data_IF_835329041233
#
_entry.id   IF_835329041233
#
_cell.length_a   1.000
_cell.length_b   1.000
_cell.length_c   1.000
_cell.angle_alpha   90.00
_cell.angle_beta   90.00
_cell.angle_gamma   90.00
#
_symmetry.space_group_name_H-M   'P 1'
#
loop_
_entity.id
_entity.type
_entity.pdbx_description
1 polymer ?
#
# COMPACT_ATOMS: atom_id res chain seq x y z
N UNK A 1 47.60 40.27 10.15
CA UNK A 1 47.40 40.99 8.58
C UNK A 1 45.92 39.81 8.26
N UNK A 2 45.17 40.52 8.23
CA UNK A 2 43.63 41.25 7.24
C UNK A 2 43.86 40.30 5.81
N UNK A 3 43.23 39.51 5.37
CA UNK A 3 41.13 39.95 5.31
C UNK A 3 40.73 38.71 5.11
N UNK A 4 39.20 39.16 5.19
CA UNK A 4 38.22 38.62 5.00
C UNK A 4 37.41 38.57 3.40
N UNK A 5 36.98 38.11 2.97
CA UNK A 5 36.07 38.30 1.76
C UNK A 5 34.63 37.29 2.07
N UNK A 6 33.83 38.27 2.09
CA UNK A 6 32.54 38.15 2.67
C UNK A 6 32.12 38.69 0.86
N UNK A 7 31.01 37.73 0.53
CA UNK A 7 30.09 38.05 -0.67
C UNK A 7 28.68 37.81 -0.49
N UNK A 8 28.11 39.35 -0.85
CA UNK A 8 26.65 39.50 -0.44
C UNK A 8 26.34 38.95 -1.94
N UNK A 9 24.97 39.67 -1.69
CA UNK A 9 23.81 39.13 -2.76
C UNK A 9 23.53 38.21 -4.09
N UNK A 10 22.34 38.07 -4.22
CA UNK A 10 21.15 38.91 -4.89
C UNK A 10 19.64 38.10 -4.21
N UNK A 11 18.46 39.34 -3.74
CA UNK A 11 17.41 38.10 -4.04
C UNK A 11 16.94 38.63 -5.47
N UNK A 12 16.50 37.84 -5.81
CA UNK A 12 15.38 37.71 -7.13
C UNK A 12 14.06 37.68 -6.66
N UNK A 13 13.14 38.20 -6.44
CA UNK A 13 12.05 38.92 -6.78
C UNK A 13 11.44 38.86 -8.06
N UNK A 14 10.49 37.80 -8.57
CA UNK A 14 9.77 38.06 -10.14
C UNK A 14 8.48 37.81 -9.96
N UNK A 15 8.19 38.62 -9.88
CA UNK A 15 6.31 38.33 -10.38
C UNK A 15 5.62 39.16 -11.46
N UNK A 16 4.77 38.00 -11.83
CA UNK A 16 3.85 38.66 -13.26
C UNK A 16 3.07 37.14 -13.24
N UNK A 17 1.95 37.46 -13.42
CA UNK A 17 1.26 38.57 -13.91
C UNK A 17 -0.47 37.25 -14.15
N UNK A 18 -1.83 38.09 -14.59
CA UNK A 18 -3.08 37.45 -13.97
C UNK A 18 -3.23 36.84 -15.62
N UNK A 19 -4.91 36.22 -15.97
CA UNK A 19 -5.27 36.21 -17.15
C UNK A 19 -5.37 34.96 -18.27
N UNK A 20 -6.43 33.73 -18.60
CA UNK A 20 -7.51 34.49 -18.57
C UNK A 20 -8.69 32.82 -18.50
N UNK A 21 -9.47 32.65 -18.42
CA UNK A 21 -11.15 32.29 -18.81
C UNK A 21 -10.80 30.80 -19.46
N UNK A 22 -11.95 29.98 -19.87
CA UNK A 22 -13.03 29.88 -20.17
C UNK A 22 -13.63 28.35 -20.21
N UNK A 23 -14.69 28.09 -19.99
CA UNK A 23 -15.90 26.87 -20.15
C UNK A 23 -16.02 25.84 -20.24
N UNK A 24 -16.54 24.69 -19.21
CA UNK A 24 -16.81 23.66 -20.01
C UNK A 24 -18.34 23.32 -19.28
N UNK A 25 -18.95 22.88 -20.06
CA UNK A 25 -20.87 23.01 -20.07
C UNK A 25 -20.84 21.64 -19.47
N UNK A 26 -21.58 20.59 -18.69
CA UNK A 26 -21.86 19.67 -18.80
C UNK A 26 -23.33 19.52 -17.82
N UNK A 27 -24.31 18.94 -18.52
CA UNK A 27 -25.74 19.03 -17.88
C UNK A 27 -26.06 17.94 -17.39
N UNK A 28 -27.19 18.41 -16.37
CA UNK A 28 -27.93 17.75 -15.22
C UNK A 28 -29.11 17.33 -16.55
N UNK A 29 -29.84 16.33 -16.30
CA UNK A 29 -31.41 15.69 -16.74
C UNK A 29 -31.62 14.34 -16.67
N UNK A 30 -32.22 13.91 -15.63
CA UNK A 30 -32.31 12.19 -15.15
C UNK A 30 -33.54 12.05 -16.35
N UNK A 31 -33.96 11.36 -16.95
CA UNK A 31 -35.04 10.41 -17.30
C UNK A 31 -35.36 9.24 -16.72
N UNK A 32 -36.30 9.28 -15.83
CA UNK A 32 -36.68 8.00 -15.30
C UNK A 32 -37.60 7.03 -16.11
N UNK A 33 -37.85 5.91 -16.36
CA UNK A 33 -38.81 5.21 -16.75
C UNK A 33 -38.80 3.44 -16.53
N UNK A 34 -38.88 3.11 -15.43
CA UNK A 34 -39.76 1.70 -15.18
C UNK A 34 -40.36 1.15 -16.88
N UNK A 35 -39.93 -0.65 -16.81
CA UNK A 35 -41.00 -1.35 -16.51
C UNK A 35 -40.49 -2.95 -16.48
N UNK A 36 -40.99 -3.95 -15.93
CA UNK A 36 -41.42 -4.92 -16.33
C UNK A 36 -40.56 -6.27 -17.16
N UNK A 37 -40.80 -7.41 -15.92
CA UNK A 37 -40.92 -8.66 -16.80
C UNK A 37 -39.80 -9.71 -15.81
N UNK A 38 -40.47 -10.62 -15.69
CA UNK A 38 -41.45 -11.28 -15.12
C UNK A 38 -40.98 -12.51 -13.97
N UNK A 39 -41.85 -12.81 -13.36
CA UNK A 39 -42.08 -13.83 -12.03
C UNK A 39 -41.25 -15.31 -12.24
N UNK A 40 -40.51 -15.91 -11.46
CA UNK A 40 -41.22 -17.15 -10.94
C UNK A 40 -40.84 -17.57 -9.29
N UNK A 41 -41.73 -17.84 -8.32
CA UNK A 41 -41.48 -18.67 -7.95
C UNK A 41 -41.92 -19.99 -7.88
N UNK A 42 -41.29 -20.80 -7.42
CA UNK A 42 -42.01 -21.23 -5.97
C UNK A 42 -41.18 -21.98 -4.51
N UNK A 43 -41.83 -21.82 -3.69
CA UNK A 43 -41.54 -22.28 -2.41
C UNK A 43 -42.13 -23.69 -2.19
N UNK A 44 -40.62 -24.71 -1.78
CA UNK A 44 -41.58 -26.11 -1.02
C UNK A 44 -40.47 -26.45 -0.34
N UNK A 45 -39.85 -25.90 1.37
CA UNK A 45 -40.55 -27.25 1.89
C UNK A 45 -39.59 -27.96 2.42
N UNK A 46 -38.86 -28.48 3.80
CA UNK A 46 -39.10 -29.20 4.66
C UNK A 46 -38.22 -29.47 5.66
N UNK A 47 -38.74 -29.09 7.02
CA UNK A 47 -38.30 -29.57 8.14
C UNK A 47 -37.53 -30.88 8.43
N UNK A 48 -36.77 -30.78 9.20
CA UNK A 48 -36.65 -31.56 10.22
C UNK A 48 -35.62 -31.16 11.48
N UNK A 49 -36.20 -32.02 13.06
CA UNK A 49 -36.04 -32.01 14.08
C UNK A 49 -34.47 -33.54 14.48
N UNK A 50 -34.15 -33.09 15.78
CA UNK A 50 -33.31 -33.95 15.79
C UNK A 50 -32.09 -33.86 17.00
N UNK A 51 -32.42 -33.57 17.97
CA UNK A 51 -31.45 -33.13 19.28
C UNK A 51 -30.85 -34.36 19.91
N UNK A 52 -29.50 -34.04 20.38
CA UNK A 52 -29.09 -34.75 21.35
C UNK A 52 -27.77 -34.37 22.18
N UNK A 53 -27.99 -34.04 23.56
CA UNK A 53 -26.87 -33.62 23.92
C UNK A 53 -25.57 -34.23 24.41
N UNK A 54 -24.42 -33.15 24.49
CA UNK A 54 -23.20 -33.21 25.45
C UNK A 54 -22.93 -34.54 26.59
N UNK A 55 -21.50 -35.17 26.46
CA UNK A 55 -21.35 -34.46 27.58
C UNK A 55 -19.67 -33.99 27.59
N UNK A 56 -18.72 -33.41 27.71
CA UNK A 56 -17.67 -32.56 27.94
C UNK A 56 -16.75 -33.44 28.30
N UNK A 57 -15.72 -33.58 28.06
CA UNK A 57 -14.37 -33.51 28.86
C UNK A 57 -13.30 -32.50 28.26
N UNK A 58 -13.21 -31.80 29.86
CA UNK A 58 -11.73 -30.79 29.79
C UNK A 58 -10.42 -31.29 29.34
N UNK A 59 -9.70 -31.34 28.53
CA UNK A 59 -8.36 -30.74 28.76
C UNK A 59 -7.68 -29.60 28.25
N UNK A 60 -6.80 -28.88 28.30
CA UNK A 60 -6.34 -27.35 27.81
C UNK A 60 -5.50 -27.66 27.08
N UNK A 61 -5.76 -27.57 25.73
CA UNK A 61 -3.94 -27.54 24.96
C UNK A 61 -4.34 -25.84 24.89
N UNK A 62 -3.23 -25.35 25.30
CA UNK A 62 -2.33 -23.97 25.03
C UNK A 62 -1.98 -23.99 23.82
N UNK A 63 -1.84 -23.34 22.76
CA UNK A 63 -0.14 -22.70 21.75
C UNK A 63 -0.85 -23.12 20.63
N UNK A 64 -0.58 -22.04 19.97
CA UNK A 64 -0.55 -21.96 18.38
C UNK A 64 -1.59 -22.33 17.28
N UNK A 65 -2.36 -21.34 17.04
CA UNK A 65 -2.74 -21.24 15.45
C UNK A 65 -1.56 -20.83 14.74
N UNK A 66 -1.56 -21.75 13.37
CA UNK A 66 -0.32 -21.96 12.43
C UNK A 66 -1.06 -21.36 11.49
N UNK A 67 -0.41 -20.06 10.89
CA UNK A 67 -1.58 -19.38 9.54
C UNK A 67 -0.65 -20.49 8.80
N UNK A 68 -1.95 -20.98 7.57
CA UNK A 68 -1.42 -22.27 6.36
C UNK A 68 -0.28 -21.54 5.64
N UNK A 69 1.05 -21.90 5.71
CA UNK A 69 2.18 -21.86 5.14
C UNK A 69 1.70 -22.09 3.70
N UNK A 70 1.64 -21.38 3.04
CA UNK A 70 1.93 -21.41 1.37
C UNK A 70 3.15 -22.60 1.32
N UNK A 71 3.46 -23.46 0.23
CA UNK A 71 4.65 -24.38 0.22
C UNK A 71 6.00 -23.29 -0.79
N UNK A 72 6.54 -22.64 0.12
CA UNK A 72 8.08 -22.51 -0.05
C UNK A 72 9.24 -23.16 0.57
N UNK A 73 9.46 -24.40 0.09
CA UNK A 73 10.24 -25.30 0.83
C UNK A 73 11.39 -24.89 0.59
N UNK A 74 12.34 -24.52 1.59
CA UNK A 74 13.58 -24.03 1.90
C UNK A 74 14.19 -22.75 2.92
N UNK A 75 13.23 -22.03 2.87
CA UNK A 75 13.32 -20.91 3.96
C UNK A 75 12.06 -20.59 5.11
N UNK A 76 12.62 -20.59 5.94
CA UNK A 76 11.74 -20.27 7.68
C UNK A 76 10.59 -19.92 7.31
N UNK A 77 9.39 -19.36 8.50
CA UNK A 77 8.69 -18.52 8.38
C UNK A 77 8.31 -17.82 7.25
N UNK A 78 7.20 -17.12 6.29
CA UNK A 78 6.93 -16.14 5.72
C UNK A 78 6.68 -14.93 6.75
N UNK A 79 6.99 -13.61 6.16
CA UNK A 79 6.77 -12.42 6.73
C UNK A 79 5.16 -12.45 6.70
N UNK A 80 4.47 -12.27 7.54
CA UNK A 80 3.27 -11.68 7.85
C UNK A 80 2.57 -10.34 7.88
N UNK A 81 2.41 -8.88 7.44
CA UNK A 81 2.47 -7.80 7.60
C UNK A 81 2.20 -7.53 9.47
N UNK A 82 1.49 -8.32 10.38
CA UNK A 82 1.48 -8.19 11.42
C UNK A 82 2.65 -8.55 11.95
N UNK A 83 3.82 -9.10 11.39
CA UNK A 83 4.89 -9.83 12.12
C UNK A 83 5.86 -8.71 11.55
N UNK A 84 5.84 -7.31 11.40
CA UNK A 84 6.31 -6.21 10.84
C UNK A 84 5.93 -4.81 11.57
N UNK A 85 7.02 -4.26 11.73
CA UNK A 85 7.00 -2.74 11.78
C UNK A 85 7.25 -1.47 10.81
N UNK A 86 6.30 -1.58 10.38
CA UNK A 86 6.03 -0.74 9.37
C UNK A 86 5.73 0.67 9.58
N UNK A 87 6.72 1.32 8.59
CA UNK A 87 6.89 3.18 8.76
C UNK A 87 6.58 3.68 7.67
N UNK A 88 6.26 4.91 7.14
CA UNK A 88 6.15 5.56 6.11
C UNK A 88 6.93 7.23 6.06
N UNK A 89 7.90 7.49 5.23
CA UNK A 89 8.12 8.58 5.31
C UNK A 89 8.24 8.99 3.89
N UNK A 90 8.35 10.83 3.63
CA UNK A 90 8.18 11.23 2.19
C UNK A 90 9.70 11.42 1.85
N UNK A 91 10.33 11.52 0.98
CA UNK A 91 11.55 11.50 0.53
C UNK A 91 11.68 12.35 -1.15
N UNK A 92 12.18 12.89 -0.77
CA UNK A 92 12.98 14.23 -1.99
C UNK A 92 14.56 12.85 -3.09
N UNK A 93 13.98 13.16 -4.20
CA UNK A 93 15.11 12.35 -4.97
C UNK A 93 14.90 13.26 -5.95
N UNK A 94 16.60 13.36 -6.77
CA UNK A 94 16.04 14.37 -7.79
C UNK A 94 15.81 13.72 -9.30
N UNK A 95 15.49 12.65 -9.66
CA UNK A 95 15.43 11.67 -10.79
C UNK A 95 12.89 11.55 -10.89
N UNK A 96 12.69 11.85 -9.61
CA UNK A 96 11.55 11.61 -9.35
C UNK A 96 11.18 13.06 -8.53
N UNK A 97 9.82 13.40 -8.73
CA UNK A 97 9.27 14.12 -8.02
C UNK A 97 9.24 13.89 -6.40
N UNK A 98 10.13 13.48 -5.59
CA UNK A 98 9.49 12.44 -4.34
C UNK A 98 9.14 11.46 -4.37
N UNK A 99 8.79 10.81 -3.71
CA UNK A 99 8.34 9.36 -3.10
C UNK A 99 8.15 8.80 -1.58
N UNK A 100 7.28 7.95 -1.61
CA UNK A 100 7.08 7.70 -0.03
C UNK A 100 7.79 6.46 0.26
N UNK A 101 8.85 6.02 0.84
CA UNK A 101 9.90 5.31 1.45
C UNK A 101 8.68 4.61 2.60
N UNK A 102 8.77 3.30 2.51
CA UNK A 102 7.97 2.51 3.32
C UNK A 102 9.10 1.63 4.47
N UNK A 103 9.47 1.27 5.32
CA UNK A 103 10.41 0.78 5.93
C UNK A 103 9.69 -0.32 7.00
N UNK A 104 10.27 -1.56 6.47
CA UNK A 104 10.05 -2.80 6.88
C UNK A 104 10.87 -3.11 7.83
N UNK A 105 10.35 -4.12 8.92
CA UNK A 105 11.74 -4.15 10.24
C UNK A 105 11.08 -5.56 10.42
N UNK A 106 11.39 -6.54 11.38
CA UNK A 106 10.83 -7.75 11.85
C UNK A 106 10.52 -6.99 13.23
N UNK A 107 9.29 -7.25 14.11
CA UNK A 107 9.08 -7.03 15.07
C UNK A 107 10.13 -7.92 16.26
N UNK A 108 10.68 -7.69 17.91
CA UNK A 108 11.01 -7.88 18.49
C UNK A 108 11.23 -9.45 18.90
N UNK A 109 11.84 -10.11 18.71
CA UNK A 109 11.72 -11.49 18.87
C UNK A 109 11.21 -12.65 17.61
N UNK A 110 10.81 -11.95 16.12
CA UNK A 110 10.50 -12.05 15.10
C UNK A 110 11.59 -12.49 14.44
N UNK A 111 11.75 -13.91 13.27
CA UNK A 111 12.30 -13.88 12.22
C UNK A 111 11.74 -14.31 11.03
N UNK A 112 11.69 -14.06 10.26
CA UNK A 112 10.82 -14.01 9.20
C UNK A 112 11.47 -13.91 7.60
N UNK A 113 10.54 -14.57 6.62
CA UNK A 113 11.36 -13.97 5.28
C UNK A 113 10.39 -13.35 4.36
N UNK A 114 10.47 -12.31 4.10
CA UNK A 114 9.80 -11.28 2.99
C UNK A 114 9.98 -11.84 1.88
N UNK A 115 9.04 -11.59 0.99
CA UNK A 115 8.76 -11.81 -0.69
C UNK A 115 9.38 -10.57 -1.15
N UNK A 116 10.09 -10.49 -1.98
CA UNK A 116 10.98 -9.77 -2.64
C UNK A 116 9.97 -9.24 -3.53
N UNK A 117 9.02 -9.93 -4.34
CA UNK A 117 7.91 -9.61 -5.29
C UNK A 117 6.91 -8.93 -5.09
N UNK A 118 6.80 -9.30 -4.07
CA UNK A 118 4.97 -9.32 -3.39
C UNK A 118 4.45 -8.08 -2.43
N UNK A 119 4.79 -6.90 -2.72
CA UNK A 119 4.43 -5.98 -2.05
C UNK A 119 3.20 -5.51 -2.49
N UNK A 120 2.09 -5.22 -1.84
CA UNK A 120 0.96 -4.81 -2.68
C UNK A 120 0.46 -3.83 -1.34
N UNK A 121 -0.17 -2.31 -2.14
CA UNK A 121 -0.20 -1.05 -1.89
C UNK A 121 -1.77 -0.62 -2.28
N UNK A 122 -2.11 -0.40 -1.57
CA UNK A 122 -3.42 0.94 -1.72
C UNK A 122 -4.30 1.78 -1.53
N UNK A 123 -4.31 2.87 -1.93
CA UNK A 123 -5.13 3.77 -1.55
C UNK A 123 -6.52 4.02 -1.59
N UNK A 124 -7.19 4.39 -0.59
CA UNK A 124 -8.51 3.63 -0.40
C UNK A 124 -9.24 2.65 -0.97
N UNK A 125 -10.44 2.22 -1.13
CA UNK A 125 -11.27 1.40 -1.60
C UNK A 125 -10.97 1.13 -3.09
N UNK A 126 -11.09 2.31 -4.13
CA UNK A 126 -10.51 2.42 -5.26
C UNK A 126 -9.95 1.92 -6.19
N UNK A 127 -9.96 1.14 -7.18
CA UNK A 127 -9.03 0.17 -8.49
C UNK A 127 -8.13 0.89 -8.55
N UNK A 128 -8.45 2.89 -8.47
CA UNK A 128 -7.36 3.52 -9.47
C UNK A 128 -6.62 3.89 -8.57
N UNK A 129 -6.38 3.02 -6.88
CA UNK A 129 -5.60 3.55 -6.27
C UNK A 129 -4.54 2.44 -6.01
N UNK A 130 -4.71 1.37 -6.09
CA UNK A 130 -4.04 -0.15 -5.94
C UNK A 130 -2.62 0.40 -7.01
N UNK A 131 -1.44 -0.26 -6.06
CA UNK A 131 -0.26 -0.18 -7.05
C UNK A 131 0.10 -1.36 -7.38
N UNK A 132 0.35 -1.86 -8.00
CA UNK A 132 1.26 -2.88 -8.81
C UNK A 132 3.00 -3.17 -8.52
N UNK A 133 3.54 -4.02 -8.09
CA UNK A 133 4.64 -4.05 -7.68
C UNK A 133 5.98 -3.57 -9.21
N UNK A 134 6.70 -2.68 -9.55
CA UNK A 134 7.35 -2.13 -10.63
C UNK A 134 9.02 -2.52 -10.67
N UNK A 135 9.52 -2.61 -11.29
CA UNK A 135 11.21 -2.79 -11.60
C UNK A 135 11.65 -4.66 -11.60
N UNK A 136 12.97 -4.75 -11.64
CA UNK A 136 13.54 -5.56 -11.52
C UNK A 136 13.02 -6.45 -10.56
N UNK A 137 12.47 -7.49 -9.95
CA UNK A 137 12.54 -8.03 -8.48
C UNK A 137 13.61 -9.29 -8.27
N UNK A 138 13.83 -9.43 -7.10
CA UNK A 138 14.72 -10.14 -6.26
C UNK A 138 14.76 -11.95 -6.40
N UNK A 139 15.41 -12.54 -6.65
CA UNK A 139 15.44 -13.57 -6.83
C UNK A 139 14.94 -14.54 -4.88
N UNK A 140 15.97 -14.18 -4.05
CA UNK A 140 15.56 -14.88 -3.02
C UNK A 140 14.76 -14.19 -1.91
N UNK A 141 14.04 -14.68 -0.99
CA UNK A 141 13.24 -13.64 -0.19
C UNK A 141 14.51 -12.84 0.95
N UNK A 142 13.56 -12.02 1.57
CA UNK A 142 14.44 -10.96 2.43
C UNK A 142 14.35 -11.50 3.65
N UNK A 143 15.41 -12.40 4.54
CA UNK A 143 15.22 -12.38 6.10
C UNK A 143 15.63 -11.53 7.12
N UNK A 144 14.12 -10.93 7.38
CA UNK A 144 14.39 -10.35 8.59
C UNK A 144 14.38 -10.10 10.15
N UNK A 145 15.27 -10.21 10.60
CA UNK A 145 15.43 -10.59 11.78
C UNK A 145 16.85 -9.40 12.58
N UNK A 146 16.52 -9.33 14.01
CA UNK A 146 16.95 -8.13 14.46
C UNK A 146 17.10 -6.72 14.68
N UNK A 147 17.84 -6.41 13.66
CA UNK A 147 18.05 -4.87 13.32
C UNK A 147 18.39 -5.11 11.51
N UNK A 148 17.75 -5.80 10.73
CA UNK A 148 17.40 -6.09 9.54
C UNK A 148 17.02 -5.41 9.31
N UNK A 149 16.62 -4.72 7.55
CA UNK A 149 15.43 -3.76 7.28
C UNK A 149 15.56 -4.62 5.75
N UNK A 150 14.03 -3.83 5.57
CA UNK A 150 13.71 -3.47 4.39
C UNK A 150 12.82 -2.62 3.66
N UNK A 151 12.78 -2.47 2.46
CA UNK A 151 12.11 -0.71 2.07
C UNK A 151 11.72 -1.15 0.47
N UNK A 152 10.11 -0.27 0.52
CA UNK A 152 9.99 -0.38 -1.04
C UNK A 152 9.46 1.19 -1.44
N UNK A 153 9.58 1.83 -2.63
CA UNK A 153 8.87 2.97 -2.64
C UNK A 153 7.94 3.31 -3.20
N UNK A 154 7.34 4.07 -2.75
CA UNK A 154 5.33 4.22 -4.05
C UNK A 154 5.59 5.30 -3.91
N UNK A 155 5.29 5.64 -5.30
CA UNK A 155 5.35 6.87 -6.36
C UNK A 155 4.01 6.25 -6.27
N UNK A 156 2.75 7.25 -5.52
CA UNK A 156 1.75 7.93 -5.47
C UNK A 156 0.87 8.43 -6.73
N UNK A 157 1.77 9.26 -7.79
CA UNK A 157 1.44 9.63 -8.69
C UNK A 157 2.40 9.42 -9.78
N UNK A 158 2.38 8.67 -11.14
CA UNK A 158 2.92 9.00 -11.78
C UNK A 158 2.11 10.01 -13.26
N UNK A 159 1.19 10.52 -12.82
CA UNK A 159 0.36 11.13 -14.67
C UNK A 159 1.18 13.02 -14.17
N UNK A 160 1.18 13.40 -15.30
CA UNK A 160 2.04 14.96 -15.08
C UNK A 160 0.72 15.68 -15.29
N UNK A 161 -0.55 15.68 -14.57
CA UNK A 161 -1.85 16.35 -14.98
C UNK A 161 -1.96 16.62 -13.41
N UNK A 162 -3.19 17.71 -13.12
CA UNK A 162 -3.31 18.11 -11.61
C UNK A 162 -4.23 16.96 -10.96
N UNK A 163 -4.71 15.96 -11.92
CA UNK A 163 -5.66 14.80 -11.44
C UNK A 163 -5.33 14.39 -10.35
N UNK A 164 -6.00 13.35 -9.69
CA UNK A 164 -6.19 12.32 -8.77
C UNK A 164 -7.02 12.65 -7.52
N UNK A 165 -7.03 11.79 -6.79
CA UNK A 165 -8.00 12.13 -4.81
C UNK A 165 -6.97 11.72 -4.03
N UNK A 166 -7.20 12.58 -3.12
CA UNK A 166 -6.67 13.15 -2.03
C UNK A 166 -6.71 12.19 -0.82
N UNK A 167 -5.79 11.29 -0.23
CA UNK A 167 -5.78 10.32 0.91
C UNK A 167 -4.60 10.66 1.83
N UNK A 168 -5.15 10.41 3.01
CA UNK A 168 -4.31 10.67 4.46
C UNK A 168 -3.56 9.41 4.57
N UNK A 169 -3.68 8.39 4.28
CA UNK A 169 -3.18 6.88 4.29
C UNK A 169 -2.97 6.81 3.27
N UNK A 170 -2.07 5.03 3.41
CA UNK A 170 -1.76 4.09 2.56
C UNK A 170 -1.81 2.84 3.51
N UNK A 171 -2.50 1.56 2.83
CA UNK A 171 -2.31 0.30 2.86
C UNK A 171 -1.25 -0.14 2.58
N UNK A 172 -0.84 -0.25 3.11
CA UNK A 172 0.23 -1.37 2.68
C UNK A 172 -0.20 -3.06 3.20
N UNK A 173 0.06 -4.14 2.61
CA UNK A 173 0.79 -5.71 2.59
C UNK A 173 1.49 -6.22 2.23
N UNK A 174 2.59 -7.36 2.68
CA UNK A 174 3.64 -7.73 1.91
C UNK A 174 3.34 -9.24 1.38
N UNK A 175 2.09 -9.35 1.12
CA UNK A 175 1.18 -10.30 0.00
C UNK A 175 0.03 -9.79 -0.54
N UNK A 176 -0.60 -10.27 -1.74
CA UNK A 176 -1.65 -10.23 -1.97
C UNK A 176 -3.08 -10.38 -1.04
N UNK A 177 -3.06 -11.67 -0.42
CA UNK A 177 -3.39 -12.57 0.39
C UNK A 177 -3.29 -12.24 1.65
N UNK A 178 -3.00 -11.52 2.50
CA UNK A 178 -2.60 -10.70 3.73
C UNK A 178 -3.94 -10.52 4.10
N UNK A 179 -4.34 -11.29 5.21
CA UNK A 179 -5.80 -10.76 6.29
C UNK A 179 -5.27 -9.56 6.71
N UNK A 180 -4.83 -9.30 6.80
CA UNK A 180 -4.06 -7.60 8.41
C UNK A 180 -2.64 -7.21 7.65
N UNK A 181 -3.64 -6.28 6.35
CA UNK A 181 -2.61 -5.20 5.73
C UNK A 181 -2.46 -4.35 6.89
N UNK A 182 -1.33 -3.28 7.07
CA UNK A 182 -1.44 -2.37 7.65
C UNK A 182 -1.83 -1.05 7.07
N UNK A 183 -2.42 -0.15 7.86
CA UNK A 183 -2.75 1.50 7.61
C UNK A 183 -1.99 2.04 8.18
N UNK A 184 -1.11 2.90 6.95
CA UNK A 184 -0.05 4.22 7.80
C UNK A 184 -0.20 5.11 7.17
N UNK A 185 -0.20 5.95 8.07
CA UNK A 185 -0.85 7.13 8.21
C UNK A 185 0.22 8.11 7.54
N UNK A 186 0.09 8.64 6.56
CA UNK A 186 1.16 9.16 5.80
C UNK A 186 1.29 10.80 6.04
N UNK A 187 2.89 11.55 5.86
CA UNK A 187 3.28 12.87 6.43
C UNK A 187 2.74 13.99 6.32
N UNK A 188 2.37 13.57 4.55
CA UNK A 188 1.48 14.84 4.33
C UNK A 188 0.26 13.99 3.11
N UNK A 189 -0.40 14.92 3.28
CA UNK A 189 -2.06 13.97 2.12
C UNK A 189 -1.17 14.15 0.73
N UNK A 190 -1.75 12.56 0.49
CA UNK A 190 -0.94 12.28 -1.34
C UNK A 190 -2.15 13.01 -1.80
N UNK A 191 -1.93 13.24 -3.08
CA UNK A 191 -2.40 13.15 -4.36
C UNK A 191 -1.98 12.27 -4.84
N UNK A 192 -3.08 11.01 -5.64
CA UNK A 192 -2.91 9.80 -5.90
C UNK A 192 -3.86 9.96 -7.10
N UNK A 193 -2.77 9.28 -8.26
CA UNK A 193 -3.49 9.17 -9.85
C UNK A 193 -2.50 8.28 -9.91
N UNK A 194 -2.75 7.17 -10.40
CA UNK A 194 -1.85 5.61 -11.18
C UNK A 194 -0.56 5.22 -10.25
N UNK A 195 -0.92 4.94 -8.94
CA UNK A 195 0.54 4.87 -7.99
C UNK A 195 1.41 3.82 -8.41
N UNK A 196 2.24 3.43 -8.31
CA UNK A 196 3.43 2.41 -8.21
C UNK A 196 4.13 2.19 -6.85
N UNK A 197 4.21 0.92 -6.93
CA UNK A 197 5.32 0.53 -5.78
C UNK A 197 6.35 -0.07 -6.64
N UNK A 198 7.72 -0.04 -5.76
CA UNK A 198 8.49 -0.78 -5.93
C UNK A 198 8.56 -2.33 -5.52
N UNK A 199 9.28 -3.06 -5.57
CA UNK A 199 9.48 -4.32 -5.15
C UNK A 199 10.74 -4.07 -4.20
N UNK A 200 10.65 -4.89 -2.97
CA UNK A 200 11.18 -4.64 -1.35
C UNK A 200 12.30 -4.79 -1.92
N UNK A 201 13.65 -3.80 -1.31
CA UNK A 201 15.08 -4.34 -0.80
C UNK A 201 15.64 -3.82 0.16
N UNK A 202 16.99 -4.27 0.37
CA UNK A 202 17.61 -4.15 1.61
C UNK A 202 18.55 -2.96 1.10
N UNK A 203 18.45 -2.57 -0.04
CA UNK A 203 19.29 -1.06 -0.54
C UNK A 203 17.89 -0.10 -0.81
N UNK A 204 18.12 1.45 0.45
CA UNK A 204 16.87 1.61 0.04
C UNK A 204 17.15 2.88 -1.56
N UNK A 205 18.70 2.87 -2.19
CA UNK A 205 18.35 3.69 -3.54
C UNK A 205 17.63 2.81 -4.74
N UNK A 206 17.78 1.07 -4.31
CA UNK A 206 16.93 0.07 -5.38
C UNK A 206 15.44 0.78 -5.66
N UNK A 207 14.75 1.04 -4.14
CA UNK A 207 13.42 1.34 -3.76
C UNK A 207 12.93 2.59 -5.02
N UNK A 208 13.38 3.44 -5.34
CA UNK A 208 13.09 4.84 -6.02
C UNK A 208 12.79 3.95 -7.10
N UNK A 209 10.91 4.49 -6.79
CA UNK A 209 10.00 3.66 -8.20
C UNK A 209 10.44 4.56 -9.11
N UNK A 210 10.59 3.94 -10.29
CA UNK A 210 10.94 4.41 -11.62
C UNK A 210 9.92 4.29 -12.69
N UNK A 211 9.38 4.83 -13.39
CA UNK A 211 8.63 4.14 -15.10
C UNK A 211 9.74 4.18 -15.81
N UNK A 212 10.33 3.17 -16.33
CA UNK A 212 10.51 3.27 -17.22
C UNK A 212 9.79 3.20 -18.92
#
# INVERSE_FOLDING_TARGET
>A
MRSRLAARSTRLVLAAAAVTALAATTACEPEDSTDTGGSAAPSEAASDDGGSATPSSDSPSTGASSPAGGDKSGYGQSCGTNDLDLTVAWKSDPDVDGYYLVTAKAKSGITCYLDVNTPSVSFGSGADGVASPVGQGGEDPIKLTGSAVAYTGIDAKTTGGDAGTQFENVIVAVTEDDPDPAELELPDTATVDKPVVTNWSTRRNETVPRII
#
